data_IF_036228603948
#
_entry.id   IF_036228603948
#
_cell.length_a   1.000
_cell.length_b   1.000
_cell.length_c   1.000
_cell.angle_alpha   90.00
_cell.angle_beta   90.00
_cell.angle_gamma   90.00
#
_symmetry.space_group_name_H-M   'P 1'
#
loop_
_entity.id
_entity.type
_entity.pdbx_description
1 polymer ?
#
# COMPACT_ATOMS: atom_id res chain seq x y z
N UNK A 1 -4.95 -9.59 -28.43
CA UNK A 1 -4.48 -9.13 -26.83
C UNK A 1 -4.73 -8.07 -26.40
N UNK A 2 -4.55 -6.78 -27.10
CA UNK A 2 -4.37 -5.40 -26.66
C UNK A 2 -5.67 -4.87 -26.69
N UNK A 3 -7.14 -5.46 -27.32
CA UNK A 3 -8.41 -4.65 -27.31
C UNK A 3 -9.35 -4.90 -25.76
N UNK A 4 -8.90 -6.09 -25.01
CA UNK A 4 -9.32 -6.61 -23.99
C UNK A 4 -8.50 -5.80 -22.94
N UNK A 5 -7.00 -5.17 -22.57
CA UNK A 5 -6.75 -4.59 -21.36
C UNK A 5 -7.20 -3.31 -22.08
N UNK A 6 -7.07 -2.69 -22.91
CA UNK A 6 -8.21 -1.24 -22.70
C UNK A 6 -9.38 -1.31 -22.09
N UNK A 7 -10.22 -1.56 -22.30
CA UNK A 7 -11.51 -1.49 -21.51
C UNK A 7 -11.45 -1.95 -19.86
N UNK A 8 -10.80 -2.97 -19.55
CA UNK A 8 -9.84 -3.12 -18.32
C UNK A 8 -9.46 -2.05 -17.33
N UNK A 9 -8.35 -1.33 -18.08
CA UNK A 9 -7.87 0.31 -18.21
C UNK A 9 -8.85 1.15 -17.91
N UNK A 10 -9.47 1.59 -18.59
CA UNK A 10 -10.43 2.74 -18.35
C UNK A 10 -11.66 2.97 -17.46
N UNK A 11 -12.20 1.14 -17.59
CA UNK A 11 -13.11 1.38 -16.03
C UNK A 11 -12.53 1.01 -14.36
N UNK A 12 -11.23 0.23 -14.66
CA UNK A 12 -10.11 1.08 -13.16
C UNK A 12 -10.04 2.32 -13.24
N UNK A 13 -9.76 3.16 -13.97
CA UNK A 13 -9.25 4.75 -13.76
C UNK A 13 -10.41 5.06 -13.33
N UNK A 14 -11.83 4.71 -14.15
CA UNK A 14 -12.94 5.79 -14.14
C UNK A 14 -13.62 5.18 -12.25
N UNK A 15 -13.52 4.12 -11.50
CA UNK A 15 -13.47 3.57 -10.66
C UNK A 15 -12.77 4.46 -9.66
N UNK A 16 -11.52 4.79 -9.87
CA UNK A 16 -10.32 4.83 -8.66
C UNK A 16 -10.06 6.10 -9.01
N UNK A 17 -10.82 7.26 -9.93
CA UNK A 17 -11.14 8.64 -10.13
C UNK A 17 -12.54 8.87 -8.75
N UNK A 18 -12.90 8.24 -8.54
CA UNK A 18 -13.77 8.88 -7.80
C UNK A 18 -13.41 8.44 -6.03
N UNK A 19 -12.68 8.29 -5.91
CA UNK A 19 -11.47 8.04 -4.39
C UNK A 19 -10.64 9.44 -5.01
N UNK A 20 -10.22 9.67 -6.05
CA UNK A 20 -9.62 10.89 -5.80
C UNK A 20 -9.61 12.21 -4.64
N UNK A 21 -8.67 12.16 -4.07
CA UNK A 21 -8.50 13.21 -2.37
C UNK A 21 -8.30 14.66 -2.82
N UNK A 22 -7.24 14.11 -3.93
CA UNK A 22 -6.52 15.89 -4.54
C UNK A 22 -6.45 16.18 -3.24
N UNK A 23 -6.13 17.33 -2.73
CA UNK A 23 -5.87 18.41 -1.72
C UNK A 23 -6.89 18.45 -0.43
N UNK A 24 -7.49 17.39 -0.43
CA UNK A 24 -8.70 17.28 0.55
C UNK A 24 -7.67 17.34 1.83
N UNK A 25 -6.39 17.04 2.10
CA UNK A 25 -5.66 17.38 3.27
C UNK A 25 -4.86 18.57 3.74
N UNK A 26 -5.20 19.70 2.57
CA UNK A 26 -4.31 20.59 2.70
C UNK A 26 -4.31 21.21 4.23
N UNK A 27 -5.28 21.23 4.93
CA UNK A 27 -5.65 21.79 5.85
C UNK A 27 -5.02 21.34 6.89
N UNK A 28 -4.12 19.53 6.92
CA UNK A 28 -3.45 19.29 8.10
C UNK A 28 -2.30 20.52 8.56
N UNK A 29 -1.43 20.48 9.53
CA UNK A 29 0.06 20.70 10.02
C UNK A 29 0.69 20.12 9.06
N UNK A 30 2.06 21.12 8.89
CA UNK A 30 2.78 20.89 7.70
C UNK A 30 4.12 19.57 8.25
N UNK A 31 2.82 18.29 8.10
CA UNK A 31 4.06 17.22 8.37
C UNK A 31 4.45 17.21 7.26
N UNK A 32 5.43 16.74 7.50
CA UNK A 32 6.88 15.84 6.22
C UNK A 32 5.44 15.14 5.44
N UNK A 33 5.62 15.19 3.74
CA UNK A 33 4.55 14.79 2.82
C UNK A 33 5.76 13.59 1.90
N UNK A 34 5.73 12.17 1.71
CA UNK A 34 5.51 11.36 1.23
C UNK A 34 4.58 10.92 -0.06
N UNK A 35 4.68 10.76 -1.05
CA UNK A 35 4.12 9.90 -2.24
C UNK A 35 4.54 8.40 -2.26
N UNK A 36 3.62 7.76 -2.48
CA UNK A 36 3.70 6.39 -2.86
C UNK A 36 2.90 6.03 -3.77
N UNK A 37 4.16 5.21 -5.39
CA UNK A 37 3.10 4.92 -6.95
C UNK A 37 2.72 3.56 -6.44
N UNK A 38 1.50 3.20 -7.03
CA UNK A 38 1.16 2.01 -6.92
C UNK A 38 1.08 1.45 -8.38
N UNK A 39 1.94 1.15 -9.41
CA UNK A 39 2.01 1.32 -10.62
C UNK A 39 1.33 -0.63 -10.93
N UNK A 40 -0.35 0.05 -11.50
CA UNK A 40 -0.93 -0.87 -12.56
C UNK A 40 -0.79 -1.35 -13.86
N UNK A 41 -0.70 -2.74 -14.09
CA UNK A 41 -0.71 -3.08 -15.61
C UNK A 41 -1.61 -4.41 -15.66
N UNK A 42 -1.96 -4.22 -16.80
CA UNK A 42 -2.74 -5.58 -17.61
C UNK A 42 -1.74 -6.76 -17.79
N UNK A 43 -1.58 -8.03 -17.97
CA UNK A 43 -0.85 -9.15 -17.90
C UNK A 43 -2.03 -10.35 -18.06
N UNK A 44 -1.98 -10.86 -19.17
CA UNK A 44 -3.05 -12.04 -19.45
C UNK A 44 -4.36 -11.65 -18.89
N UNK A 45 -5.18 -10.34 -19.37
CA UNK A 45 -6.47 -9.66 -18.95
C UNK A 45 -6.56 -9.77 -17.43
N UNK A 46 -5.10 -10.15 -16.61
CA UNK A 46 -5.75 -9.87 -14.97
C UNK A 46 -4.86 -8.48 -14.51
N UNK A 47 -5.02 -7.35 -13.95
CA UNK A 47 -4.50 -6.23 -13.05
C UNK A 47 -3.66 -7.00 -12.16
N UNK A 48 -2.33 -6.92 -12.50
CA UNK A 48 -1.16 -6.69 -11.69
C UNK A 48 -0.53 -5.50 -10.95
N UNK A 49 0.14 -5.40 -10.33
CA UNK A 49 1.18 -4.08 -9.53
C UNK A 49 2.58 -4.82 -9.33
N UNK A 50 3.10 -3.90 -9.63
CA UNK A 50 4.71 -4.01 -9.03
C UNK A 50 5.20 -3.84 -7.75
N UNK A 51 5.64 -4.64 -6.96
CA UNK A 51 6.54 -4.36 -5.88
C UNK A 51 7.71 -4.35 -5.86
N UNK A 52 8.64 -3.60 -4.47
CA UNK A 52 10.23 -3.41 -4.41
C UNK A 52 10.39 -4.34 -2.93
N UNK A 53 11.49 -5.29 -2.74
CA UNK A 53 11.60 -5.26 -2.07
C UNK A 53 13.22 -4.03 -1.64
N UNK A 54 13.62 -3.26 -0.20
CA UNK A 54 14.39 -2.82 -0.35
C UNK A 54 15.40 -3.46 0.14
N UNK A 55 16.85 -3.31 -0.05
CA UNK A 55 17.97 -3.70 -0.17
C UNK A 55 18.46 -3.10 1.49
N UNK A 56 19.08 -4.11 2.23
CA UNK A 56 19.33 -3.73 3.26
C UNK A 56 20.34 -2.75 3.86
N UNK A 57 21.21 -1.98 3.00
CA UNK A 57 22.20 -0.93 2.97
C UNK A 57 21.41 0.23 2.86
N UNK A 58 20.34 0.34 2.79
CA UNK A 58 19.76 1.79 3.12
C UNK A 58 18.86 1.55 4.70
N UNK A 59 19.95 2.45 5.17
CA UNK A 59 19.92 3.35 6.29
C UNK A 59 18.44 3.84 6.00
N UNK A 60 16.93 3.58 6.45
CA UNK A 60 16.52 4.86 6.62
C UNK A 60 16.96 5.05 7.59
N UNK A 61 17.28 6.63 7.82
CA UNK A 61 17.61 7.34 8.70
C UNK A 61 16.11 6.94 9.84
N UNK A 62 16.70 6.24 11.12
CA UNK A 62 15.95 5.89 11.59
C UNK A 62 15.10 6.34 12.33
N UNK A 63 13.15 6.02 12.06
CA UNK A 63 12.50 6.35 13.01
C UNK A 63 13.15 5.91 14.26
N UNK A 64 14.03 6.46 14.81
CA UNK A 64 14.25 5.89 16.23
C UNK A 64 13.10 5.33 16.97
N UNK A 65 12.29 4.35 17.13
CA UNK A 65 11.83 3.65 18.11
C UNK A 65 12.87 3.80 19.27
N UNK A 66 12.80 4.22 19.69
CA UNK A 66 13.90 4.90 21.19
C UNK A 66 13.26 4.00 22.55
N UNK A 67 14.18 2.64 22.85
CA UNK A 67 13.85 1.94 23.92
C UNK A 67 13.10 3.00 25.01
N UNK A 68 11.87 3.15 25.52
CA UNK A 68 12.04 3.40 27.09
C UNK A 68 12.25 3.65 28.27
N UNK A 69 13.83 4.11 28.25
CA UNK A 69 14.67 3.88 29.76
C UNK A 69 15.02 5.27 30.07
N UNK A 70 15.18 6.80 28.95
CA UNK A 70 15.81 8.09 29.16
C UNK A 70 14.95 8.58 29.21
N UNK A 71 14.40 10.06 29.88
CA UNK A 71 13.94 11.70 29.83
C UNK A 71 15.34 12.42 29.87
N UNK A 72 14.46 12.68 28.53
CA UNK A 72 14.93 13.75 28.09
C UNK A 72 14.17 14.86 27.42
N UNK A 73 14.27 15.79 26.95
CA UNK A 73 12.93 16.45 25.92
C UNK A 73 12.78 17.29 25.18
N UNK A 74 11.72 17.45 24.49
CA UNK A 74 11.80 18.38 23.73
C UNK A 74 12.12 18.18 22.14
N UNK A 75 11.24 16.87 20.98
CA UNK A 75 11.32 16.58 19.61
C UNK A 75 10.70 15.60 19.32
N UNK A 76 9.41 16.39 19.33
CA UNK A 76 8.48 15.47 19.05
C UNK A 76 8.37 14.88 17.66
N UNK A 77 8.46 13.52 17.36
CA UNK A 77 8.36 12.76 16.22
C UNK A 77 7.55 13.56 15.28
N UNK A 78 7.46 13.99 14.21
CA UNK A 78 6.51 14.93 13.35
C UNK A 78 5.74 13.94 12.01
N UNK A 79 4.99 13.13 13.01
CA UNK A 79 4.54 12.19 11.67
C UNK A 79 4.57 12.57 10.22
N UNK A 80 4.78 11.48 9.43
CA UNK A 80 4.89 11.26 8.23
C UNK A 80 3.71 11.29 7.09
N UNK A 81 3.03 11.93 6.35
CA UNK A 81 1.74 12.26 5.86
C UNK A 81 2.31 11.17 4.18
N UNK A 82 2.06 9.76 4.19
CA UNK A 82 1.67 8.73 2.84
C UNK A 82 0.57 9.27 2.10
N UNK A 83 0.94 9.71 1.29
CA UNK A 83 -0.20 10.07 -0.60
C UNK A 83 0.14 8.58 -1.33
N UNK A 84 -0.80 7.72 -1.31
CA UNK A 84 -0.75 6.60 -2.16
C UNK A 84 -1.35 7.11 -3.56
N UNK A 85 -0.31 7.21 -4.98
CA UNK A 85 -0.90 7.39 -6.29
C UNK A 85 -0.67 6.08 -6.96
N UNK A 86 -2.09 6.10 -7.46
CA UNK A 86 -2.19 4.91 -8.63
C UNK A 86 -1.84 5.59 -10.38
N UNK A 87 -1.15 4.17 -10.28
CA UNK A 87 -0.72 4.75 -12.01
C UNK A 87 -0.51 3.58 -13.31
N UNK A 88 -1.13 3.84 -14.30
CA UNK A 88 -1.19 3.25 -14.90
C UNK A 88 -0.06 2.94 -15.78
N UNK A 89 0.70 1.68 -15.98
CA UNK A 89 2.18 1.51 -17.15
C UNK A 89 1.74 0.83 -17.96
N UNK A 90 2.33 0.37 -18.88
CA UNK A 90 2.31 -0.31 -19.95
C UNK A 90 2.97 -2.12 -19.85
N UNK A 91 2.27 -3.33 -20.53
CA UNK A 91 2.97 -4.43 -19.49
C UNK A 91 4.09 -4.60 -20.38
N UNK A 92 4.53 -4.01 -21.27
CA UNK A 92 5.99 -4.31 -21.99
C UNK A 92 6.48 -3.43 -20.96
N UNK A 93 6.78 -2.70 -20.16
CA UNK A 93 7.74 -2.29 -18.93
C UNK A 93 8.18 -2.98 -18.19
N UNK A 94 9.78 -2.93 -18.72
CA UNK A 94 10.62 -3.62 -17.79
C UNK A 94 11.54 -2.58 -16.38
N UNK A 95 10.78 -3.08 -15.47
CA UNK A 95 11.64 -2.37 -14.14
C UNK A 95 13.36 -2.21 -13.99
N UNK A 96 14.07 -1.84 -14.49
CA UNK A 96 15.57 -1.85 -13.72
C UNK A 96 16.02 -1.16 -12.57
N UNK A 97 15.81 -2.00 -11.48
CA UNK A 97 16.07 -1.14 -10.37
C UNK A 97 17.38 -0.52 -9.95
N UNK A 98 17.84 0.09 -8.78
CA UNK A 98 19.31 0.38 -8.07
C UNK A 98 19.25 -0.31 -7.31
N UNK A 99 20.33 -1.31 -7.23
CA UNK A 99 20.30 -2.28 -6.66
C UNK A 99 20.72 -1.67 -5.35
N UNK A 100 21.51 -0.93 -5.25
CA UNK A 100 21.91 0.10 -3.60
C UNK A 100 20.49 0.28 -3.21
N UNK A 101 19.39 0.44 -3.60
CA UNK A 101 17.81 0.75 -3.27
C UNK A 101 17.41 -0.32 -2.73
N UNK A 102 17.36 -1.68 -4.29
CA UNK A 102 16.12 -2.28 -4.24
C UNK A 102 16.78 -3.42 -4.86
N UNK A 103 16.63 -4.56 -3.32
CA UNK A 103 16.79 -5.65 -3.83
C UNK A 103 16.68 -6.76 -4.66
N UNK A 104 14.58 -6.39 -4.42
CA UNK A 104 14.01 -7.22 -5.85
C UNK A 104 13.18 -6.25 -6.74
N UNK A 105 12.47 -6.98 -7.24
CA UNK A 105 11.04 -6.28 -8.46
C UNK A 105 10.36 -7.51 -8.96
N UNK A 106 8.84 -7.29 -7.98
CA UNK A 106 7.95 -8.79 -8.08
C UNK A 106 6.43 -8.13 -9.05
N UNK A 107 6.41 -9.49 -9.71
CA UNK A 107 4.81 -8.64 -10.17
C UNK A 107 3.81 -9.38 -9.19
N UNK A 108 2.68 -8.62 -8.58
CA UNK A 108 1.75 -9.56 -7.55
C UNK A 108 0.44 -9.36 -8.50
N UNK A 109 -0.72 -10.53 -9.05
CA UNK A 109 -1.94 -9.74 -9.54
C UNK A 109 -2.71 -9.53 -8.54
N UNK A 110 -3.60 -8.38 -9.07
CA UNK A 110 -4.11 -7.76 -7.59
C UNK A 110 -5.10 -8.40 -6.96
N UNK A 111 -5.72 -9.28 -7.69
CA UNK A 111 -6.89 -10.77 -6.88
C UNK A 111 -5.94 -11.34 -5.75
N UNK A 112 -4.91 -11.31 -5.85
CA UNK A 112 -3.95 -11.85 -4.59
C UNK A 112 -4.45 -11.22 -3.11
N UNK A 113 -4.34 -9.41 -3.10
CA UNK A 113 -4.97 -9.07 -2.12
C UNK A 113 -6.38 -9.38 -1.68
N UNK A 114 -7.37 -10.10 -2.47
CA UNK A 114 -9.14 -10.05 -1.92
C UNK A 114 -8.91 -11.48 -1.69
N UNK A 115 -7.71 -12.41 -1.57
CA UNK A 115 -8.00 -13.70 -0.81
C UNK A 115 -7.56 -14.49 0.20
N UNK A 116 -8.06 -14.84 0.95
CA UNK A 116 -7.92 -15.47 2.14
C UNK A 116 -6.84 -16.33 2.52
N UNK A 117 -6.32 -17.27 0.84
CA UNK A 117 -5.22 -18.06 0.54
C UNK A 117 -3.89 -17.29 1.36
N UNK A 118 -3.34 -17.39 2.00
CA UNK A 118 -1.66 -16.95 2.06
C UNK A 118 -1.81 -15.81 3.11
N UNK A 119 -3.78 -15.19 3.18
CA UNK A 119 -3.52 -14.25 4.32
C UNK A 119 -3.46 -14.87 5.71
N UNK A 120 -3.04 -13.77 6.31
CA UNK A 120 -2.56 -13.65 8.01
C UNK A 120 -3.20 -12.72 8.82
N UNK A 121 -4.10 -12.14 9.54
CA UNK A 121 -4.55 -11.14 10.56
C UNK A 121 -3.90 -11.08 11.96
N UNK A 122 -2.85 -9.94 12.23
CA UNK A 122 -2.74 -10.00 13.11
C UNK A 122 -3.51 -9.27 14.47
N UNK A 123 -4.32 -9.19 15.33
CA UNK A 123 -5.33 -8.46 16.31
C UNK A 123 -4.45 -8.34 17.27
N UNK A 124 -4.39 -6.73 17.42
CA UNK A 124 -3.92 -6.43 18.91
C UNK A 124 -2.56 -5.57 19.01
N UNK A 125 -1.70 -5.38 17.43
CA UNK A 125 -0.79 -4.87 18.13
C UNK A 125 -0.96 -3.07 18.82
N UNK A 126 -0.29 -3.45 19.80
CA UNK A 126 -0.54 -2.09 20.67
C UNK A 126 0.08 -0.77 19.99
N UNK A 127 -1.05 0.03 19.83
CA UNK A 127 -0.93 1.25 18.79
C UNK A 127 -1.70 1.75 17.68
N UNK A 128 -1.60 0.35 16.67
CA UNK A 128 -2.65 0.52 15.70
C UNK A 128 -4.01 0.28 16.39
N UNK A 129 -4.99 0.92 15.27
CA UNK A 129 -6.56 0.88 15.15
C UNK A 129 -6.65 0.21 14.17
N UNK A 130 -6.95 -1.45 14.19
CA UNK A 130 -7.65 -2.56 13.09
C UNK A 130 -6.39 -3.49 12.96
N UNK A 131 -7.16 -4.73 12.31
CA UNK A 131 -6.23 -5.76 12.08
C UNK A 131 -5.03 -5.12 11.17
N UNK A 132 -3.78 -5.54 11.37
CA UNK A 132 -2.72 -5.99 10.25
C UNK A 132 -2.79 -7.36 9.39
N UNK A 133 -2.97 -6.92 8.37
CA UNK A 133 -2.85 -7.66 7.08
C UNK A 133 -1.59 -7.71 6.84
N UNK A 134 -1.30 -9.52 6.41
CA UNK A 134 -0.41 -10.30 6.50
C UNK A 134 -0.14 -11.11 4.97
N UNK A 135 1.11 -10.83 4.45
CA UNK A 135 -0.06 -11.84 2.80
C UNK A 135 1.59 -12.56 2.46
N UNK A 136 1.62 -13.57 2.10
CA UNK A 136 2.79 -14.56 1.58
C UNK A 136 2.65 -14.77 0.38
N UNK A 137 3.61 -13.87 -0.77
CA UNK A 137 3.35 -14.17 -1.70
C UNK A 137 4.30 -15.00 -2.64
N UNK A 138 4.21 -15.86 -3.20
CA UNK A 138 4.92 -16.64 -4.07
C UNK A 138 5.28 -16.44 -5.10
N UNK A 139 6.67 -16.02 -5.77
CA UNK A 139 6.55 -15.72 -7.34
C UNK A 139 6.24 -17.08 -8.52
N UNK A 140 5.76 -16.74 -8.79
CA UNK A 140 5.78 -18.05 -9.92
C UNK A 140 7.04 -18.14 -10.58
N UNK A 141 7.52 -16.87 -11.25
CA UNK A 141 9.06 -16.59 -12.33
C UNK A 141 10.24 -16.66 -11.66
N UNK A 142 10.16 -16.31 -10.38
CA UNK A 142 11.57 -16.48 -9.53
C UNK A 142 11.65 -18.00 -8.43
N UNK A 143 10.44 -18.19 -8.24
CA UNK A 143 10.30 -19.18 -7.27
C UNK A 143 9.81 -18.35 -5.64
N UNK A 144 10.59 -17.35 -5.61
CA UNK A 144 10.74 -16.76 -4.07
C UNK A 144 9.64 -16.46 -3.15
N UNK A 145 9.60 -16.15 -1.68
CA UNK A 145 8.66 -15.91 -1.23
C UNK A 145 9.10 -14.41 -0.38
N UNK A 146 7.62 -13.48 -0.79
CA UNK A 146 7.69 -12.59 -0.38
C UNK A 146 6.54 -12.34 1.01
N UNK A 147 6.88 -11.69 1.66
CA UNK A 147 6.10 -11.28 3.00
C UNK A 147 5.73 -9.59 3.05
N UNK A 148 4.35 -9.37 2.91
CA UNK A 148 3.81 -8.23 1.80
C UNK A 148 2.83 -7.68 3.72
N UNK A 149 3.18 -6.67 4.64
CA UNK A 149 2.80 -6.13 5.41
C UNK A 149 2.43 -5.05 5.55
N UNK A 150 1.74 -4.43 6.33
CA UNK A 150 1.69 -2.91 7.26
C UNK A 150 1.17 -2.05 6.22
N UNK A 151 1.30 -0.72 5.86
CA UNK A 151 0.99 0.59 4.98
C UNK A 151 0.94 -0.68 3.67
N UNK A 152 1.62 -1.16 2.99
CA UNK A 152 1.98 -1.51 1.70
C UNK A 152 0.79 -2.48 1.86
N UNK A 153 0.61 -3.44 2.34
CA UNK A 153 -0.54 -4.47 2.47
C UNK A 153 -1.99 -3.52 2.01
N UNK A 154 -2.20 -3.05 3.04
CA UNK A 154 -3.53 -2.09 3.50
C UNK A 154 -3.76 -1.41 2.28
N UNK A 155 -2.69 -0.39 1.30
CA UNK A 155 -2.79 -0.07 0.35
C UNK A 155 -2.84 -0.71 -1.22
N UNK A 156 -2.09 -1.93 -1.00
CA UNK A 156 -2.56 -2.91 -1.75
C UNK A 156 -3.92 -3.49 -2.28
N UNK A 157 -4.22 -3.80 -0.48
CA UNK A 157 -5.69 -4.53 -0.46
C UNK A 157 -7.03 -3.41 -0.92
N UNK A 158 -6.74 -2.07 -0.28
CA UNK A 158 -7.05 -0.67 -1.08
C UNK A 158 -7.60 -0.65 -2.90
N UNK A 159 -6.31 -0.48 -2.90
CA UNK A 159 -6.51 -0.42 -4.69
C UNK A 159 -6.92 -1.89 -5.14
N UNK A 160 -6.77 -3.05 -4.95
CA UNK A 160 -7.37 -3.90 -5.15
C UNK A 160 -8.97 -4.23 -5.10
N UNK A 161 -9.16 -3.83 -3.89
CA UNK A 161 -11.19 -4.04 -3.87
C UNK A 161 -11.59 -2.63 -4.55
N UNK A 162 -10.83 -1.19 -4.50
CA UNK A 162 -11.38 -0.49 -5.00
C UNK A 162 -11.17 -0.91 -7.11
N UNK A 163 -10.24 -1.38 -7.57
CA UNK A 163 -9.68 -1.60 -9.04
C UNK A 163 -11.06 -3.07 -9.26
N UNK A 164 -10.93 -3.67 -8.69
CA UNK A 164 -12.04 -5.09 -8.92
C UNK A 164 -13.53 -5.03 -8.75
N UNK A 165 -13.19 -3.98 -8.21
CA UNK A 165 -14.97 -3.90 -7.26
C UNK A 165 -15.46 -5.24 -6.53
N UNK A 166 -14.95 -6.09 -6.27
CA UNK A 166 -14.67 -7.40 -5.43
C UNK A 166 -14.60 -6.99 -4.17
N UNK A 167 -15.74 -7.75 -3.34
CA UNK A 167 -15.33 -8.01 -1.40
C UNK A 167 -14.26 -8.93 -1.50
N UNK A 168 -13.43 -8.40 -0.37
CA UNK A 168 -12.48 -9.86 0.08
C UNK A 168 -12.78 -10.71 0.69
N UNK A 169 -12.29 -11.84 0.88
CA UNK A 169 -12.56 -12.80 1.41
C UNK A 169 -12.45 -13.25 2.97
N UNK A 170 -11.97 -11.74 3.04
CA UNK A 170 -11.44 -11.47 4.53
C UNK A 170 -11.78 -10.23 5.23
N UNK A 171 -12.02 -9.37 6.33
CA UNK A 171 -12.83 -8.58 6.73
C UNK A 171 -11.50 -7.46 7.02
N UNK A 172 -11.58 -6.67 5.79
CA UNK A 172 -10.87 -5.56 5.58
C UNK A 172 -10.30 -4.32 7.20
N UNK A 173 -11.69 -4.74 8.18
CA UNK A 173 -11.57 -3.43 9.01
C UNK A 173 -12.11 -1.80 8.42
N UNK A 174 -12.42 -1.88 7.42
CA UNK A 174 -12.58 -0.34 6.65
C UNK A 174 -14.09 -0.64 5.87
N UNK A 175 -14.76 0.47 5.42
CA UNK A 175 -15.78 0.40 4.86
C UNK A 175 -15.38 0.53 3.55
N UNK A 176 -16.02 -0.19 2.37
CA UNK A 176 -15.91 -0.71 0.75
C UNK A 176 -16.62 0.30 0.42
N UNK A 177 -17.63 1.29 0.71
CA UNK A 177 -18.60 2.26 0.54
C UNK A 177 -17.78 3.71 0.19
N UNK A 178 -17.19 3.97 1.89
CA UNK A 178 -16.65 4.89 2.48
C UNK A 178 -15.23 4.79 2.81
N UNK A 179 -14.04 3.96 1.78
CA UNK A 179 -12.72 3.47 2.65
C UNK A 179 -12.37 5.23 3.03
N UNK A 180 -12.58 6.25 2.82
CA UNK A 180 -11.88 7.64 2.88
C UNK A 180 -11.81 7.82 4.49
N UNK A 181 -13.28 7.68 4.89
CA UNK A 181 -13.75 7.72 6.36
C UNK A 181 -12.70 6.67 7.59
N UNK A 182 -12.22 5.70 7.05
CA UNK A 182 -11.56 5.24 7.75
C UNK A 182 -10.02 5.85 7.61
N UNK A 183 -9.47 5.91 6.70
CA UNK A 183 -8.34 6.89 6.60
C UNK A 183 -8.09 7.85 7.29
N UNK A 184 -9.14 9.09 7.34
CA UNK A 184 -9.41 9.81 7.94
C UNK A 184 -9.16 9.76 9.36
N UNK A 185 -10.08 8.74 10.05
CA UNK A 185 -10.08 8.20 11.33
C UNK A 185 -8.17 7.71 11.66
N UNK A 186 -7.74 6.93 10.88
CA UNK A 186 -6.15 6.34 11.41
C UNK A 186 -5.49 7.81 11.13
N UNK A 187 -5.48 8.80 10.54
CA UNK A 187 -4.80 9.83 10.49
C UNK A 187 -4.94 11.13 11.46
N UNK A 188 -6.42 11.08 11.59
CA UNK A 188 -6.81 12.20 13.33
C UNK A 188 -6.28 11.21 14.30
N UNK A 189 -6.13 9.99 14.42
CA UNK A 189 -5.57 9.21 15.77
C UNK A 189 -4.29 9.29 15.99
N UNK A 190 -3.63 9.04 14.90
CA UNK A 190 -2.45 9.34 14.77
C UNK A 190 -1.56 11.21 14.71
N UNK A 191 -2.33 11.75 14.42
CA UNK A 191 -2.23 13.70 14.95
C UNK A 191 -2.61 13.98 16.39
N UNK A 192 -3.67 13.01 16.42
CA UNK A 192 -4.04 13.48 18.28
C UNK A 192 -3.03 12.94 19.19
N UNK A 193 -1.69 12.30 18.93
CA UNK A 193 -1.15 11.47 19.58
C UNK A 193 0.61 11.83 19.10
N UNK A 194 0.48 12.75 18.68
CA UNK A 194 1.75 13.98 18.10
C UNK A 194 1.77 15.01 18.76
#
# INVERSE_FOLDING_TARGET
QQRLNIPVTEETVATLKRFDIGDKFSYLPVLPKASVLIPLFVRGGQLHTFLTLRSKEVTCDDVSVEDKSRPQGTGGDRGLLVSPVVGFIKETFTPTPNPSEVSAVFAVPLDFFTREKDHCITHGVAGMTGPLHSFYFRDPASGSQYHIFGLTAMLATLVAVLALKKKPQFDVGFDLVDPLAFFKKILHKRLSKL
#
